data_IF_714110082037
#
_entry.id   IF_714110082037
#
_cell.length_a   1.000
_cell.length_b   1.000
_cell.length_c   1.000
_cell.angle_alpha   90.00
_cell.angle_beta   90.00
_cell.angle_gamma   90.00
#
_symmetry.space_group_name_H-M   'P 1'
#
loop_
_entity.id
_entity.type
_entity.pdbx_description
1 polymer ?
#
# COMPACT_ATOMS: atom_id res chain seq x y z
N UNK A 1 -1.97 7.59 -11.62
CA UNK A 1 -2.76 6.83 -13.01
C UNK A 1 -3.08 7.62 -14.09
N UNK A 2 -2.50 7.18 -15.09
CA UNK A 2 -2.90 7.85 -16.28
C UNK A 2 -3.48 6.54 -17.20
N UNK A 3 -5.32 7.01 -17.49
CA UNK A 3 -6.35 6.20 -17.86
C UNK A 3 -6.08 4.82 -16.84
N UNK A 4 -6.11 3.50 -17.65
CA UNK A 4 -6.23 2.19 -16.87
C UNK A 4 -4.15 1.75 -16.34
N UNK A 5 -3.48 2.75 -16.77
CA UNK A 5 -1.99 2.61 -16.39
C UNK A 5 -2.05 2.09 -15.27
N UNK A 6 -0.60 1.65 -14.72
CA UNK A 6 0.55 1.77 -13.30
C UNK A 6 -0.18 2.79 -12.66
N UNK A 7 -0.46 2.61 -11.07
CA UNK A 7 -0.25 3.70 -10.39
C UNK A 7 0.98 4.08 -9.71
N UNK A 8 1.37 5.34 -9.26
CA UNK A 8 2.54 5.77 -8.68
C UNK A 8 2.29 6.27 -7.29
N UNK A 9 2.91 5.70 -6.76
CA UNK A 9 2.92 6.47 -5.39
C UNK A 9 3.78 6.99 -4.94
N UNK A 10 4.21 8.34 -4.87
CA UNK A 10 5.26 8.58 -3.97
C UNK A 10 4.73 9.71 -2.69
N UNK A 11 5.38 9.30 -1.79
CA UNK A 11 5.55 9.31 -0.17
C UNK A 11 6.88 10.10 0.16
N UNK A 12 6.13 11.22 1.68
CA UNK A 12 7.45 11.72 2.26
C UNK A 12 7.06 11.28 3.65
N UNK A 13 7.60 9.94 4.57
CA UNK A 13 7.49 10.15 6.03
C UNK A 13 7.98 10.66 7.03
N UNK A 14 8.20 10.65 8.07
CA UNK A 14 8.89 10.90 9.33
C UNK A 14 8.59 10.69 10.54
N UNK A 15 9.73 10.20 11.62
CA UNK A 15 9.35 10.21 12.94
C UNK A 15 9.53 8.76 13.09
N UNK A 16 9.59 7.78 12.36
CA UNK A 16 10.01 6.35 12.07
C UNK A 16 11.17 6.12 12.77
N UNK A 17 11.13 5.04 12.82
CA UNK A 17 12.58 3.99 13.24
C UNK A 17 13.17 4.25 12.18
N UNK A 18 14.84 4.04 12.04
CA UNK A 18 15.09 3.35 10.85
C UNK A 18 15.53 2.14 10.81
N UNK A 19 15.31 1.73 9.21
CA UNK A 19 14.95 0.67 8.86
C UNK A 19 13.61 -0.01 7.99
N UNK A 20 13.49 -1.17 7.50
CA UNK A 20 12.55 -1.48 6.63
C UNK A 20 11.20 -1.14 7.18
N UNK A 21 9.86 -0.88 7.13
CA UNK A 21 8.92 -0.58 7.15
C UNK A 21 7.79 -1.36 6.15
N UNK A 22 6.42 -1.96 6.55
CA UNK A 22 5.81 -2.29 6.08
C UNK A 22 4.49 -1.59 5.43
N UNK A 23 4.21 -1.39 4.02
CA UNK A 23 3.68 -0.02 3.63
C UNK A 23 2.47 -1.11 2.12
N UNK A 24 1.19 -0.82 2.64
CA UNK A 24 -0.05 -1.50 2.94
C UNK A 24 -0.81 -0.59 2.23
N UNK A 25 -1.77 -1.26 1.31
CA UNK A 25 -3.36 -1.04 0.89
C UNK A 25 -4.03 -1.87 1.80
N UNK A 26 -4.90 -1.56 2.63
CA UNK A 26 -5.94 -2.03 3.56
C UNK A 26 -7.35 -1.86 3.16
N UNK A 27 -8.10 -3.10 2.87
CA UNK A 27 -9.60 -3.21 2.97
C UNK A 27 -10.11 -2.12 2.86
N UNK A 28 -10.07 -1.77 4.27
CA UNK A 28 -11.13 -0.53 4.12
C UNK A 28 -10.74 0.89 4.65
N UNK A 29 -11.67 2.03 4.52
CA UNK A 29 -11.46 3.21 5.10
C UNK A 29 -11.67 3.65 6.53
N UNK A 30 -12.39 2.32 7.22
CA UNK A 30 -12.79 2.74 8.41
C UNK A 30 -11.64 3.17 9.49
N UNK A 31 -11.75 4.08 9.91
CA UNK A 31 -10.76 4.64 11.15
C UNK A 31 -11.99 4.54 12.37
N UNK A 32 -12.82 4.28 12.76
CA UNK A 32 -13.23 4.94 13.83
C UNK A 32 -12.68 4.29 15.04
N UNK A 33 -11.69 3.27 15.01
CA UNK A 33 -11.30 2.27 15.84
C UNK A 33 -9.51 2.60 15.43
N UNK A 34 -9.20 3.56 15.24
CA UNK A 34 -7.89 3.92 14.68
C UNK A 34 -7.59 2.83 13.39
N UNK A 35 -6.25 2.42 13.31
CA UNK A 35 -5.81 1.74 11.96
C UNK A 35 -6.86 -0.22 12.61
N UNK A 36 -6.85 -0.44 13.52
CA UNK A 36 -7.05 -1.89 13.71
C UNK A 36 -8.70 -1.83 12.62
N UNK A 37 -9.44 -0.87 12.52
CA UNK A 37 -10.89 -0.99 12.29
C UNK A 37 -10.52 -0.95 10.57
N UNK A 38 -8.92 -0.73 9.85
CA UNK A 38 -9.24 -0.70 8.51
C UNK A 38 -8.69 -2.00 7.75
N UNK A 39 -9.66 -3.47 8.92
CA UNK A 39 -9.05 -4.48 8.39
C UNK A 39 -8.02 -5.11 8.03
N UNK A 40 -8.10 -6.34 6.73
CA UNK A 40 -6.77 -6.81 6.44
C UNK A 40 -6.29 -5.47 5.22
N UNK A 41 -5.00 -6.51 4.80
CA UNK A 41 -4.85 -6.06 3.55
C UNK A 41 -5.60 -5.97 2.44
N UNK A 42 -5.87 -5.31 1.24
CA UNK A 42 -6.62 -4.86 0.38
C UNK A 42 -6.35 -6.39 -0.49
N UNK A 43 -7.40 -7.48 -1.08
CA UNK A 43 -6.79 -8.58 -1.37
C UNK A 43 -8.30 -9.34 -2.23
N UNK A 44 -8.42 -8.34 -3.21
CA UNK A 44 -9.90 -8.72 -4.22
C UNK A 44 -9.78 -10.24 -4.40
N UNK A 45 -8.35 -10.53 -5.35
CA UNK A 45 -8.02 -12.03 -5.93
C UNK A 45 -8.16 -13.09 -4.81
N UNK A 46 -7.98 -13.14 -3.37
CA UNK A 46 -8.42 -14.23 -2.74
C UNK A 46 -6.78 -14.84 -2.65
N UNK A 47 -5.71 -14.06 -3.07
CA UNK A 47 -4.63 -14.81 -2.53
C UNK A 47 -3.73 -14.67 -1.33
N UNK A 48 -2.42 -15.41 -1.26
CA UNK A 48 -1.56 -15.13 -0.51
C UNK A 48 -0.79 -14.05 -0.24
N UNK A 49 0.04 -13.61 0.74
CA UNK A 49 0.54 -12.61 0.66
C UNK A 49 1.86 -12.71 0.05
N UNK A 50 2.74 -11.67 -0.21
CA UNK A 50 3.51 -11.90 -1.04
C UNK A 50 4.66 -10.55 -1.29
N UNK A 51 5.42 -10.34 -1.72
CA UNK A 51 6.20 -9.38 -2.41
C UNK A 51 5.65 -8.78 -3.53
N UNK A 52 5.35 -7.46 -3.70
CA UNK A 52 5.10 -6.20 -4.62
C UNK A 52 5.31 -7.08 -5.92
N UNK A 53 6.50 -7.63 -6.78
CA UNK A 53 6.90 -8.59 -7.83
C UNK A 53 6.17 -9.99 -7.76
N UNK A 54 5.63 -10.26 -6.70
CA UNK A 54 5.40 -11.95 -6.57
C UNK A 54 3.90 -11.72 -7.49
N UNK A 55 3.46 -13.33 -8.34
CA UNK A 55 2.61 -13.10 -9.12
C UNK A 55 1.56 -13.51 -7.81
N UNK A 56 1.83 -14.36 -6.97
CA UNK A 56 0.75 -14.65 -5.35
C UNK A 56 1.34 -13.69 -4.54
N UNK A 57 0.19 -12.71 -4.80
CA UNK A 57 0.43 -11.53 -3.53
C UNK A 57 -0.97 -11.08 -3.11
N UNK A 58 -1.31 -10.42 -1.99
CA UNK A 58 -2.67 -9.42 -1.94
C UNK A 58 -2.27 -8.04 -2.79
N UNK A 59 -3.27 -7.33 -3.29
CA UNK A 59 -3.02 -6.31 -4.34
C UNK A 59 -2.74 -5.08 -3.77
N UNK A 60 -3.16 -5.26 -2.30
CA UNK A 60 -2.55 -3.96 -1.57
C UNK A 60 -1.27 -4.19 -0.95
N UNK A 61 -0.42 -5.52 -1.22
CA UNK A 61 1.10 -5.49 -0.66
C UNK A 61 2.28 -4.54 -1.60
N UNK A 62 2.46 -3.58 -0.83
CA UNK A 62 3.35 -2.79 -1.53
C UNK A 62 5.28 -3.04 -1.15
N UNK A 63 5.47 -4.05 -0.18
CA UNK A 63 6.67 -4.25 0.20
C UNK A 63 7.13 -3.46 1.56
N UNK A 64 7.96 -3.01 1.36
CA UNK A 64 8.67 -2.26 2.54
C UNK A 64 8.99 -0.62 1.77
N UNK A 65 8.64 0.19 2.51
CA UNK A 65 9.63 1.45 2.56
C UNK A 65 11.22 1.76 3.33
N UNK A 66 11.71 2.42 3.27
CA UNK A 66 13.53 2.42 4.09
C UNK A 66 12.96 3.94 4.64
N UNK A 67 13.54 4.19 5.80
CA UNK A 67 13.99 5.01 6.42
C UNK A 67 15.31 5.27 7.16
N UNK A 68 15.75 6.39 6.62
CA UNK A 68 17.09 6.55 7.28
C UNK A 68 17.30 6.60 8.85
N UNK A 69 18.61 6.92 8.91
CA UNK A 69 18.63 7.34 10.13
C UNK A 69 18.29 8.31 11.00
N UNK A 70 18.10 9.31 9.84
CA UNK A 70 17.51 10.69 10.46
C UNK A 70 15.66 10.75 10.51
N UNK A 71 15.15 9.67 10.62
CA UNK A 71 14.16 9.25 10.97
C UNK A 71 12.99 9.42 9.70
N UNK A 72 13.60 10.02 8.35
CA UNK A 72 12.81 9.74 7.22
C UNK A 72 12.87 8.93 6.04
N UNK A 73 12.05 8.84 5.43
CA UNK A 73 11.20 8.05 4.40
C UNK A 73 11.15 8.97 3.26
N UNK A 74 11.62 8.69 1.82
CA UNK A 74 11.12 9.38 0.72
C UNK A 74 11.16 7.96 -0.41
N UNK A 75 9.79 8.32 -0.60
CA UNK A 75 9.96 6.58 -1.77
C UNK A 75 8.86 7.16 -3.32
N UNK A 76 9.16 5.84 -4.07
CA UNK A 76 7.82 5.97 -5.39
C UNK A 76 7.78 5.03 -5.24
N UNK A 77 6.76 3.95 -5.75
CA UNK A 77 6.43 2.87 -5.70
C UNK A 77 5.84 2.95 -6.86
N UNK A 78 5.85 2.39 -8.41
CA UNK A 78 4.65 1.75 -9.30
C UNK A 78 3.98 0.41 -8.91
N UNK A 79 2.84 0.61 -9.11
CA UNK A 79 1.71 -0.94 -9.11
C UNK A 79 1.01 -0.96 -9.98
N UNK A 80 0.74 -2.07 -10.51
CA UNK A 80 -0.57 -2.23 -11.66
C UNK A 80 -1.73 -2.83 -10.77
N UNK A 81 -1.81 -3.17 -9.62
CA UNK A 81 -2.51 -4.40 -8.63
C UNK A 81 -3.83 -2.88 -7.96
N UNK A 82 -3.09 -1.55 -7.86
CA UNK A 82 -3.73 -1.14 -7.43
C UNK A 82 -4.67 0.37 -7.94
N UNK A 83 -5.64 0.44 -8.58
CA UNK A 83 -6.45 1.16 -9.86
C UNK A 83 -6.81 2.33 -8.68
N UNK A 84 -6.94 3.73 -9.66
CA UNK A 84 -7.74 4.50 -8.92
C UNK A 84 -9.07 4.49 -8.84
N UNK A 85 -9.20 3.84 -10.02
CA UNK A 85 -11.23 4.32 -10.01
C UNK A 85 -11.16 2.45 -11.00
N UNK A 86 -12.84 2.06 -11.17
CA UNK A 86 -13.33 0.71 -11.34
C UNK A 86 -13.46 0.16 -10.16
N UNK A 87 -13.80 -1.00 -10.21
CA UNK A 87 -14.81 -1.70 -9.34
C UNK A 87 -13.36 -2.28 -8.32
N UNK A 88 -12.24 -2.44 -8.35
CA UNK A 88 -11.16 -2.48 -7.41
C UNK A 88 -10.17 -1.30 -7.13
N UNK A 89 -10.79 -0.08 -7.27
CA UNK A 89 -10.70 1.11 -6.74
C UNK A 89 -9.77 1.11 -5.40
N UNK A 90 -8.86 1.69 -5.32
CA UNK A 90 -8.40 1.78 -3.95
C UNK A 90 -8.90 2.88 -2.80
N UNK A 91 -9.38 4.25 -4.17
CA UNK A 91 -9.98 5.43 -3.17
C UNK A 91 -11.77 4.88 -2.04
N UNK A 92 -11.10 5.62 -1.36
CA UNK A 92 -11.58 5.46 0.47
C UNK A 92 -11.11 4.12 0.77
N UNK A 93 -10.06 3.41 1.05
CA UNK A 93 -8.77 2.59 1.54
C UNK A 93 -8.21 3.26 2.27
N UNK A 94 -7.57 2.44 3.17
CA UNK A 94 -6.90 3.48 4.19
C UNK A 94 -5.41 2.73 3.82
#
# INVERSE_FOLDING_TARGET
QEADGPTTVTGNVSGLKPGLHGFHVHALGDTTNGCMSTGPHFNPAGKQHGAPEDENRHAGDLGNIIVGEDGKGNFTITDCQIPLCGHESIIGRA
#
